data_IF_932094958248
#
_entry.id   IF_932094958248
#
_cell.length_a   1.000
_cell.length_b   1.000
_cell.length_c   1.000
_cell.angle_alpha   90.00
_cell.angle_beta   90.00
_cell.angle_gamma   90.00
#
_symmetry.space_group_name_H-M   'P 1'
#
loop_
_entity.id
_entity.type
_entity.pdbx_description
1 polymer ?
#
# COMPACT_ATOMS: atom_id res chain seq x y z
N UNK A 1 -13.77 -4.52 6.20
CA UNK A 1 -12.61 -4.53 4.76
C UNK A 1 -11.20 -4.17 5.27
N UNK A 2 -10.42 -5.16 4.92
CA UNK A 2 -9.25 -5.38 6.20
C UNK A 2 -8.38 -4.79 4.85
N UNK A 3 -7.09 -3.78 5.33
CA UNK A 3 -6.34 -2.72 4.56
C UNK A 3 -5.12 -3.61 4.74
N UNK A 4 -4.35 -3.97 3.44
CA UNK A 4 -3.04 -4.95 3.66
C UNK A 4 -1.74 -4.04 2.96
N UNK A 5 -1.84 -3.39 2.43
CA UNK A 5 -1.11 -2.22 1.89
C UNK A 5 -1.48 -0.88 0.81
N UNK A 6 -1.24 0.00 0.40
CA UNK A 6 -1.45 1.31 -0.77
C UNK A 6 -0.73 1.08 -1.65
N UNK A 7 -0.87 2.09 -3.43
CA UNK A 7 -0.21 2.02 -3.51
C UNK A 7 1.20 3.38 -3.81
N UNK A 8 1.16 4.11 -2.81
CA UNK A 8 1.93 5.42 -2.53
C UNK A 8 3.19 4.78 -2.63
N UNK A 9 4.00 5.73 -3.49
CA UNK A 9 5.40 5.48 -3.33
C UNK A 9 6.17 5.89 -2.78
N UNK A 10 6.92 5.71 -1.67
CA UNK A 10 7.61 6.31 -0.36
C UNK A 10 8.77 7.02 -1.30
N UNK A 11 9.01 8.21 -0.81
CA UNK A 11 9.98 9.09 -1.44
C UNK A 11 11.42 9.12 -0.45
N UNK A 12 11.30 8.82 0.57
CA UNK A 12 12.31 9.14 1.95
C UNK A 12 12.56 7.90 2.78
N UNK A 13 14.15 7.16 2.76
CA UNK A 13 14.07 6.23 4.22
C UNK A 13 13.27 5.16 4.33
N UNK A 14 13.65 4.90 5.16
CA UNK A 14 12.92 3.28 6.07
C UNK A 14 11.87 4.46 7.12
N UNK A 15 10.59 3.96 6.99
CA UNK A 15 10.08 5.15 8.43
C UNK A 15 9.89 4.25 10.01
N UNK A 16 11.00 4.39 10.13
CA UNK A 16 11.79 4.04 11.94
C UNK A 16 10.76 4.41 12.92
N UNK A 17 9.99 5.55 12.64
CA UNK A 17 9.38 6.04 13.43
C UNK A 17 8.05 5.59 13.83
N UNK A 18 7.32 5.59 12.66
CA UNK A 18 6.32 4.41 12.58
C UNK A 18 6.25 2.83 13.15
N UNK A 19 7.65 2.39 12.49
CA UNK A 19 8.10 1.41 13.20
C UNK A 19 8.13 0.94 14.85
N UNK A 20 8.72 1.87 14.99
CA UNK A 20 9.06 2.06 16.72
C UNK A 20 7.70 2.46 17.31
N UNK A 21 6.90 3.16 17.20
CA UNK A 21 5.55 3.19 17.44
C UNK A 21 4.41 1.95 17.68
N UNK A 22 4.80 1.51 16.39
CA UNK A 22 4.04 -0.01 16.20
C UNK A 22 4.52 -0.92 17.63
N UNK A 23 6.15 -0.92 17.56
CA UNK A 23 7.01 -1.87 18.92
C UNK A 23 6.40 -1.38 20.06
N UNK A 24 6.05 -0.16 20.42
CA UNK A 24 6.06 0.49 21.83
C UNK A 24 4.71 -0.35 21.61
N UNK A 25 3.57 -0.17 21.38
CA UNK A 25 1.94 -0.26 21.13
C UNK A 25 2.49 -1.63 21.39
N UNK A 26 3.26 -2.40 21.03
CA UNK A 26 3.38 -4.37 20.81
C UNK A 26 3.66 -4.50 22.47
N UNK A 27 4.48 -3.76 22.88
CA UNK A 27 5.35 -4.01 23.94
C UNK A 27 4.41 -3.45 25.25
N UNK A 28 3.95 -2.26 25.19
CA UNK A 28 2.52 -2.68 26.00
C UNK A 28 1.62 -3.60 26.04
N UNK A 29 1.35 -3.77 24.55
CA UNK A 29 0.03 -4.66 24.65
C UNK A 29 0.46 -6.19 25.81
N UNK A 30 1.98 -6.47 25.46
CA UNK A 30 2.39 -8.14 26.02
C UNK A 30 2.29 -7.34 27.59
N UNK A 31 2.84 -6.38 27.72
CA UNK A 31 2.58 -6.16 29.12
C UNK A 31 1.60 -5.77 29.69
N UNK A 32 0.06 -5.44 29.40
CA UNK A 32 -0.77 -5.14 29.85
C UNK A 32 -1.62 -6.96 30.07
N UNK A 33 -1.38 -7.56 28.97
CA UNK A 33 -1.72 -9.05 28.69
C UNK A 33 -1.26 -9.55 30.03
N UNK A 34 0.35 -9.61 30.49
CA UNK A 34 0.72 -10.08 31.51
C UNK A 34 0.30 -9.57 32.78
N UNK A 35 0.45 -8.71 32.96
CA UNK A 35 -0.45 -8.03 33.87
C UNK A 35 -2.00 -8.07 34.38
N UNK A 36 -2.54 -8.61 33.78
CA UNK A 36 -4.29 -8.52 33.75
C UNK A 36 -4.38 -10.48 33.63
N UNK A 37 -3.32 -11.59 33.53
CA UNK A 37 -3.56 -12.60 33.36
C UNK A 37 -4.33 -12.96 31.84
N UNK A 38 -3.72 -12.63 31.04
CA UNK A 38 -4.04 -12.30 29.55
C UNK A 38 -5.44 -11.85 29.46
N UNK A 39 -6.01 -10.65 29.66
CA UNK A 39 -7.17 -10.24 30.25
C UNK A 39 -8.75 -10.78 30.66
N UNK A 40 -7.94 -11.95 31.93
CA UNK A 40 -8.80 -12.45 32.28
C UNK A 40 -9.09 -12.55 33.62
N UNK A 41 -8.62 -11.25 34.37
CA UNK A 41 -8.86 -10.69 35.57
C UNK A 41 -9.24 -9.62 35.39
N UNK A 42 -10.46 -9.17 35.44
CA UNK A 42 -11.41 -8.13 35.15
C UNK A 42 -11.31 -6.67 36.39
N UNK A 43 -10.32 -7.45 37.54
CA UNK A 43 -9.77 -5.94 38.65
C UNK A 43 -8.76 -5.61 38.02
N UNK A 44 -7.98 -6.21 38.06
CA UNK A 44 -6.67 -5.71 37.22
C UNK A 44 -6.75 -5.03 35.81
N UNK A 45 -7.52 -5.83 35.18
CA UNK A 45 -8.12 -4.36 33.81
C UNK A 45 -8.43 -3.44 33.55
N UNK A 46 -9.60 -3.34 34.65
CA UNK A 46 -9.96 -2.33 35.21
C UNK A 46 -8.75 -1.26 36.22
N UNK A 47 -8.07 -1.86 37.17
CA UNK A 47 -7.16 -1.15 37.72
C UNK A 47 -6.32 -0.27 36.57
N UNK A 48 -5.74 -1.12 35.95
CA UNK A 48 -4.87 -0.51 34.97
C UNK A 48 -5.49 0.68 33.61
N UNK A 49 -6.69 0.29 33.39
CA UNK A 49 -7.36 1.42 32.23
C UNK A 49 -8.10 2.51 33.65
N UNK A 50 -8.12 2.51 34.28
CA UNK A 50 -8.06 3.52 35.30
C UNK A 50 -6.92 4.47 35.67
N UNK A 51 -6.03 3.72 35.47
CA UNK A 51 -4.80 4.07 36.10
C UNK A 51 -4.26 4.69 34.47
N UNK A 52 -4.23 4.35 33.60
CA UNK A 52 -3.44 4.87 32.46
C UNK A 52 -4.34 5.55 30.85
N UNK A 53 -5.41 4.80 31.45
CA UNK A 53 -6.88 5.51 30.49
C UNK A 53 -6.81 6.73 30.66
N UNK A 54 -7.69 7.52 29.80
CA UNK A 54 -7.93 8.73 29.79
C UNK A 54 -9.54 8.86 30.13
N UNK A 55 -9.93 9.12 31.50
CA UNK A 55 -11.10 8.92 32.53
C UNK A 55 -11.55 10.79 31.60
N UNK A 56 -12.50 11.41 31.37
CA UNK A 56 -13.17 12.23 30.76
C UNK A 56 -13.56 12.89 32.23
N UNK A 57 -13.93 12.33 33.04
CA UNK A 57 -14.23 13.51 34.43
C UNK A 57 -12.86 13.44 35.28
N UNK A 58 -11.92 13.30 35.42
CA UNK A 58 -10.65 12.71 35.98
C UNK A 58 -9.76 13.58 35.10
N UNK A 59 -9.98 14.03 34.13
CA UNK A 59 -9.22 14.62 33.20
C UNK A 59 -9.43 16.13 33.12
N UNK A 60 -10.91 16.56 33.44
CA UNK A 60 -11.08 17.65 33.83
C UNK A 60 -10.99 18.17 35.35
N UNK A 61 -11.20 17.51 36.57
CA UNK A 61 -11.63 17.23 37.12
C UNK A 61 -9.70 17.48 38.17
N UNK A 62 -8.97 17.15 37.59
CA UNK A 62 -7.48 17.10 38.23
C UNK A 62 -6.42 17.09 37.16
N UNK A 63 -6.95 18.37 36.29
CA UNK A 63 -5.79 18.53 35.55
C UNK A 63 -5.11 20.37 36.00
N UNK A 64 -3.80 20.00 35.25
CA UNK A 64 -3.28 19.55 34.58
C UNK A 64 -2.39 17.85 35.02
N UNK A 65 -2.70 17.17 36.32
CA UNK A 65 -2.53 16.33 36.82
C UNK A 65 -2.36 14.99 35.86
N UNK A 66 -4.07 14.90 35.55
CA UNK A 66 -4.36 14.05 34.64
C UNK A 66 -3.68 14.20 33.06
N UNK A 67 -3.02 15.11 32.79
CA UNK A 67 -2.97 15.58 31.44
C UNK A 67 -1.92 14.14 30.51
N UNK A 68 -0.82 13.20 31.52
CA UNK A 68 -0.49 12.25 31.07
C UNK A 68 -1.27 11.08 30.64
N UNK A 69 -2.17 10.96 31.25
CA UNK A 69 -3.65 10.12 30.83
C UNK A 69 -3.61 10.57 29.45
N UNK A 70 -3.87 11.40 28.66
CA UNK A 70 -4.06 11.48 27.14
C UNK A 70 -3.06 10.65 26.34
N UNK A 71 -1.52 10.38 26.77
CA UNK A 71 -0.71 10.52 26.25
C UNK A 71 -0.67 8.35 26.67
N UNK A 72 -0.68 8.34 27.68
CA UNK A 72 -0.49 6.84 28.25
C UNK A 72 -1.27 6.06 27.48
N UNK A 73 -2.76 6.59 27.47
CA UNK A 73 -4.34 6.18 27.24
C UNK A 73 -3.93 5.19 25.56
N UNK A 74 -3.11 6.44 24.69
CA UNK A 74 -2.55 6.06 23.27
C UNK A 74 -2.14 5.01 23.04
N UNK A 75 -1.30 4.40 24.03
CA UNK A 75 -0.62 2.88 24.09
C UNK A 75 -1.59 1.48 24.28
N UNK A 76 -2.49 2.23 25.27
CA UNK A 76 -3.60 0.93 25.80
C UNK A 76 -4.29 0.49 24.80
N UNK A 77 -4.53 -0.68 25.07
CA UNK A 77 -5.02 -1.89 24.40
C UNK A 77 -6.09 -2.92 25.36
N UNK A 78 -7.78 -2.43 24.58
CA UNK A 78 -8.77 -3.38 25.02
C UNK A 78 -9.09 -5.07 24.70
N UNK A 79 -7.61 -5.19 24.16
CA UNK A 79 -7.46 -6.70 23.82
C UNK A 79 -7.44 -7.26 21.94
N UNK A 80 -6.80 -8.59 22.18
CA UNK A 80 -6.58 -8.94 20.78
C UNK A 80 -6.33 -8.13 19.57
N UNK A 81 -7.89 -8.43 19.41
CA UNK A 81 -9.22 -7.39 18.02
C UNK A 81 -8.38 -6.10 17.94
N UNK A 82 -8.24 -5.06 18.83
CA UNK A 82 -8.33 -3.96 19.37
C UNK A 82 -6.53 -3.40 18.90
N UNK A 83 -5.84 -4.14 19.69
CA UNK A 83 -4.47 -3.73 18.83
C UNK A 83 -4.17 -4.30 17.14
N UNK A 84 -4.63 -5.96 16.60
CA UNK A 84 -4.53 -5.58 15.41
C UNK A 84 -4.96 -4.70 14.84
N UNK A 85 -6.15 -4.07 14.70
CA UNK A 85 -6.84 -3.42 14.38
C UNK A 85 -6.46 -1.91 14.20
N UNK A 86 -5.48 -1.27 15.25
CA UNK A 86 -4.59 -0.64 15.72
C UNK A 86 -3.47 -0.52 14.56
N UNK A 87 -2.78 -1.52 14.89
CA UNK A 87 -1.08 -1.64 14.04
C UNK A 87 -1.49 -2.22 12.44
N UNK A 88 -2.52 -2.49 11.95
CA UNK A 88 -2.70 -2.72 10.71
C UNK A 88 -3.06 -1.32 10.09
N UNK A 89 -3.82 -0.49 10.35
CA UNK A 89 -4.00 0.84 10.30
C UNK A 89 -2.70 1.20 9.97
N UNK A 90 -2.23 1.48 11.24
CA UNK A 90 -0.60 2.76 11.69
C UNK A 90 -0.01 1.57 10.43
N UNK A 91 0.32 0.55 10.23
CA UNK A 91 1.27 0.08 9.19
C UNK A 91 1.34 0.60 7.84
N UNK A 92 -0.27 0.53 7.35
CA UNK A 92 -0.80 0.64 5.92
C UNK A 92 -0.79 2.33 5.44
N UNK A 93 -0.91 3.15 6.92
CA UNK A 93 -0.81 4.46 6.86
C UNK A 93 -0.18 5.42 6.99
N UNK A 94 0.38 5.01 8.44
CA UNK A 94 1.38 5.65 8.94
C UNK A 94 2.76 6.20 8.49
N UNK A 95 3.29 5.29 8.39
CA UNK A 95 4.79 5.64 6.97
C UNK A 95 4.73 6.26 5.92
N UNK A 96 3.76 6.45 5.14
CA UNK A 96 3.46 7.78 4.00
C UNK A 96 2.93 9.05 4.68
N UNK A 97 2.61 9.24 5.94
CA UNK A 97 2.73 10.37 6.64
C UNK A 97 3.90 10.70 7.19
N UNK A 98 4.55 9.50 7.82
CA UNK A 98 6.16 10.06 8.19
C UNK A 98 6.94 10.13 6.86
N UNK A 99 6.78 9.80 5.50
CA UNK A 99 7.43 10.07 4.92
C UNK A 99 7.42 11.51 4.54
N UNK A 100 6.65 11.47 4.62
CA UNK A 100 5.75 13.21 4.05
C UNK A 100 6.09 14.32 4.89
N UNK A 101 6.17 13.64 6.35
CA UNK A 101 6.13 15.19 7.13
C UNK A 101 7.68 14.77 7.68
N UNK A 102 7.98 14.29 7.72
CA UNK A 102 9.84 13.17 8.43
C UNK A 102 9.46 13.03 9.91
N UNK A 103 9.87 12.67 10.46
CA UNK A 103 10.27 11.86 11.65
C UNK A 103 9.64 12.61 13.10
N UNK A 104 10.54 14.15 13.22
CA UNK A 104 9.97 14.90 14.22
C UNK A 104 8.77 15.17 14.54
N UNK A 105 8.05 15.78 13.20
CA UNK A 105 6.90 16.02 12.84
C UNK A 105 5.74 15.24 12.71
N UNK A 106 6.39 13.84 12.37
CA UNK A 106 5.58 12.80 12.36
C UNK A 106 4.76 12.64 13.89
N UNK A 107 5.89 12.52 14.90
CA UNK A 107 5.39 12.49 15.83
C UNK A 107 4.76 13.28 16.99
N UNK A 108 5.35 14.72 16.59
CA UNK A 108 4.52 15.68 17.10
C UNK A 108 3.03 16.12 16.79
N UNK A 109 2.73 15.72 15.38
CA UNK A 109 1.08 15.63 14.61
C UNK A 109 0.69 14.36 15.50
N UNK A 110 1.11 13.34 15.52
CA UNK A 110 0.79 11.87 16.11
C UNK A 110 -0.07 12.01 17.11
N UNK A 111 1.39 12.66 18.45
CA UNK A 111 0.16 12.92 19.50
C UNK A 111 -0.20 14.19 20.05
N UNK A 112 -0.28 14.86 19.23
CA UNK A 112 -1.54 16.35 18.98
C UNK A 112 -2.56 15.60 18.35
N UNK A 113 -2.59 14.58 17.36
CA UNK A 113 -4.12 14.16 17.30
C UNK A 113 -4.72 13.06 17.98
N UNK A 114 -3.86 12.36 19.02
CA UNK A 114 -4.14 11.60 19.91
C UNK A 114 -4.58 12.71 20.96
N UNK A 115 -4.15 13.70 21.55
CA UNK A 115 -4.58 14.38 22.12
C UNK A 115 -5.96 15.57 21.78
N UNK A 116 -6.11 15.49 20.42
CA UNK A 116 -7.65 16.44 20.05
C UNK A 116 -8.79 15.12 19.94
N UNK A 117 -8.06 13.76 19.45
CA UNK A 117 -9.05 12.80 19.68
C UNK A 117 -9.52 12.79 21.55
N UNK A 118 -8.74 12.84 22.53
CA UNK A 118 -9.23 12.41 23.97
C UNK A 118 -10.02 13.49 24.66
N UNK A 119 -9.51 14.49 24.01
CA UNK A 119 -10.35 16.03 24.13
C UNK A 119 -11.99 16.17 23.65
N UNK A 120 -11.87 15.68 22.25
CA UNK A 120 -13.22 15.53 21.99
C UNK A 120 -13.92 14.19 22.51
N UNK A 121 -13.52 13.38 22.95
CA UNK A 121 -14.21 12.32 23.11
C UNK A 121 -14.30 12.76 24.71
N UNK A 122 -13.82 13.12 25.27
CA UNK A 122 -13.85 13.69 26.47
C UNK A 122 -14.93 14.57 26.96
N UNK A 123 -15.10 16.07 25.78
CA UNK A 123 -15.84 16.49 26.18
C UNK A 123 -17.73 16.14 25.46
N UNK A 124 -17.52 15.28 24.78
CA UNK A 124 -18.81 14.68 24.37
C UNK A 124 -19.07 13.73 25.51
N UNK A 125 -18.34 12.74 26.34
CA UNK A 125 -18.71 11.93 27.44
C UNK A 125 -19.32 12.85 28.70
N UNK A 126 -18.74 14.06 28.86
CA UNK A 126 -19.20 14.72 29.77
C UNK A 126 -20.47 15.06 29.35
N UNK A 127 -20.71 15.85 28.31
CA UNK A 127 -22.18 16.00 27.71
C UNK A 127 -23.60 15.16 28.28
N UNK A 128 -22.88 13.68 27.81
CA UNK A 128 -23.96 13.14 27.64
C UNK A 128 -23.71 12.02 29.12
N UNK A 129 -23.08 12.46 30.11
CA UNK A 129 -23.13 12.03 31.10
C UNK A 129 -22.16 9.97 31.27
N UNK A 130 -21.42 9.74 30.10
CA UNK A 130 -20.84 8.42 30.43
C UNK A 130 -19.51 8.98 30.71
N UNK A 131 -19.08 10.00 31.85
CA UNK A 131 -17.66 10.78 31.88
C UNK A 131 -16.87 10.03 32.66
N UNK A 132 -17.47 8.71 33.23
CA UNK A 132 -16.62 7.67 34.17
C UNK A 132 -16.24 6.91 33.40
N UNK A 133 -16.14 6.18 32.27
CA UNK A 133 -15.41 5.33 31.60
C UNK A 133 -13.94 5.53 30.77
N UNK A 134 -12.99 5.03 31.01
CA UNK A 134 -11.69 5.39 30.33
C UNK A 134 -11.89 4.91 29.21
N UNK A 135 -11.34 5.93 28.25
CA UNK A 135 -10.28 5.51 26.78
C UNK A 135 -9.43 5.05 26.94
N UNK A 136 -9.27 4.25 26.20
CA UNK A 136 -7.93 3.60 25.85
C UNK A 136 -7.86 2.77 24.36
N UNK A 137 -6.88 3.41 23.75
CA UNK A 137 -6.71 2.92 22.16
C UNK A 137 -5.58 4.60 21.25
N UNK A 138 -4.63 3.61 20.72
CA UNK A 138 -4.20 4.40 19.71
C UNK A 138 -5.03 4.60 18.44
N UNK A 139 -6.31 4.59 17.89
CA UNK A 139 -7.35 4.74 17.39
C UNK A 139 -7.78 6.15 16.94
N UNK A 140 -7.65 6.76 18.40
CA UNK A 140 -7.69 8.30 17.82
C UNK A 140 -6.71 8.96 16.78
N UNK A 141 -5.27 8.43 17.62
CA UNK A 141 -4.22 9.21 16.37
C UNK A 141 -3.84 8.74 15.40
N UNK A 142 -4.14 7.76 15.16
CA UNK A 142 -4.39 6.72 14.10
C UNK A 142 -5.78 7.33 12.97
N UNK A 143 -6.80 8.02 13.48
CA UNK A 143 -7.83 8.32 12.76
C UNK A 143 -7.16 9.92 12.29
N UNK A 144 -6.67 10.19 13.03
CA UNK A 144 -4.95 11.92 12.33
C UNK A 144 -4.93 11.36 11.21
N UNK A 145 -4.02 10.17 10.90
CA UNK A 145 -3.22 10.22 10.14
C UNK A 145 -4.34 9.60 9.11
N UNK A 146 -5.28 8.98 9.06
CA UNK A 146 -6.34 8.80 8.43
C UNK A 146 -7.17 9.89 7.17
N UNK A 147 -7.28 10.85 8.31
CA UNK A 147 -8.09 12.56 8.03
C UNK A 147 -6.60 13.10 7.13
N UNK A 148 -5.36 13.14 7.54
CA UNK A 148 -4.15 13.56 7.12
C UNK A 148 -4.12 13.00 5.53
N UNK A 149 -3.82 11.74 5.22
CA UNK A 149 -3.90 10.58 4.48
C UNK A 149 -4.62 11.19 3.25
N UNK A 150 -6.41 11.20 3.75
CA UNK A 150 -7.38 11.82 2.65
C UNK A 150 -7.19 13.20 1.98
N UNK A 151 -6.59 13.67 2.48
CA UNK A 151 -5.80 14.80 2.13
C UNK A 151 -4.86 15.49 1.02
N UNK A 152 -4.09 13.95 1.80
CA UNK A 152 -2.64 14.17 1.15
C UNK A 152 -2.31 13.12 -0.30
N UNK A 153 -3.17 12.54 -0.05
CA UNK A 153 -3.07 11.02 -1.00
C UNK A 153 -4.70 10.62 -1.73
N UNK A 154 -5.67 11.49 -2.21
CA UNK A 154 -7.01 11.25 -2.68
C UNK A 154 -6.83 10.25 -4.05
N UNK A 155 -5.62 9.80 -4.47
CA UNK A 155 -5.76 9.19 -5.67
C UNK A 155 -4.89 7.94 -5.50
N UNK A 156 -4.55 7.79 -3.88
CA UNK A 156 -3.99 6.41 -4.03
C UNK A 156 -5.12 5.43 -4.04
N UNK A 157 -4.45 3.99 -3.63
CA UNK A 157 -5.84 2.87 -4.37
C UNK A 157 -5.00 2.03 -2.55
N UNK A 158 -6.04 1.48 -2.03
CA UNK A 158 -5.90 0.80 -0.62
C UNK A 158 -6.12 -0.80 -1.32
N UNK A 159 -5.24 -1.72 -1.21
CA UNK A 159 -5.27 -2.90 -1.67
C UNK A 159 -6.18 -3.57 0.02
N UNK A 160 -7.17 -4.32 -0.39
CA UNK A 160 -8.18 -4.59 0.93
C UNK A 160 -8.71 -6.09 0.73
N UNK A 161 -8.37 -6.77 2.13
CA UNK A 161 -9.41 -7.76 1.71
C UNK A 161 -10.26 -7.65 1.83
N UNK A 162 -11.56 -8.03 1.10
CA UNK A 162 -12.95 -8.41 1.73
C UNK A 162 -13.41 -9.82 2.21
N UNK A 163 -13.67 -10.14 3.06
CA UNK A 163 -14.23 -11.03 3.74
C UNK A 163 -15.81 -11.24 3.88
N UNK A 164 -16.43 -11.43 2.94
CA UNK A 164 -17.68 -11.64 2.61
C UNK A 164 -18.11 -13.36 2.78
N UNK A 165 -19.19 -13.39 2.21
CA UNK A 165 -19.32 -14.85 1.74
C UNK A 165 -18.09 -15.37 1.60
N UNK A 166 -17.32 -14.73 0.47
CA UNK A 166 -15.73 -15.10 -0.10
C UNK A 166 -14.83 -14.60 0.46
N UNK A 167 -13.54 -14.16 0.52
CA UNK A 167 -12.54 -13.74 0.76
C UNK A 167 -11.82 -13.19 -0.80
N UNK A 168 -11.99 -12.27 -1.34
CA UNK A 168 -11.57 -11.40 -2.29
C UNK A 168 -10.71 -10.25 -1.97
N UNK A 169 -9.43 -9.95 -2.82
CA UNK A 169 -8.93 -8.72 -2.89
C UNK A 169 -9.20 -7.29 -3.77
N UNK A 170 -9.28 -6.83 -3.10
CA UNK A 170 -9.94 -5.29 -4.20
C UNK A 170 -8.94 -4.42 -4.13
N UNK A 171 -8.93 -3.37 -4.94
CA UNK A 171 -8.14 -1.88 -5.08
C UNK A 171 -9.08 -0.91 -4.68
N UNK A 172 -9.24 -0.55 -3.57
CA UNK A 172 -10.22 0.66 -3.58
C UNK A 172 -9.75 1.91 -3.30
N UNK A 173 -10.31 2.83 -3.92
CA UNK A 173 -9.42 4.16 -3.84
C UNK A 173 -9.70 4.84 -2.29
N UNK A 174 -8.59 5.74 -2.30
CA UNK A 174 -9.37 6.24 -0.84
C UNK A 174 -9.76 7.24 -0.73
N UNK A 175 -10.54 7.70 -1.07
CA UNK A 175 -11.25 8.97 -1.47
C UNK A 175 -13.05 8.03 -1.83
N UNK A 176 -12.71 6.58 -1.63
CA UNK A 176 -13.79 5.45 -1.19
C UNK A 176 -13.69 5.09 0.15
N UNK A 177 -12.48 4.57 0.31
CA UNK A 177 -12.79 3.91 1.36
C UNK A 177 -12.33 4.57 3.04
N UNK A 178 -11.90 5.95 3.10
CA UNK A 178 -11.49 6.08 4.30
C UNK A 178 -12.67 7.25 4.75
N UNK A 179 -13.58 8.14 3.53
CA UNK A 179 -14.94 8.31 4.04
C UNK A 179 -15.90 7.41 3.92
N UNK A 180 -16.07 6.24 3.87
CA UNK A 180 -16.61 4.94 3.92
C UNK A 180 -16.61 4.74 5.67
N UNK A 181 -15.44 4.40 6.13
CA UNK A 181 -14.80 3.95 7.11
C UNK A 181 -15.35 5.09 8.04
N UNK A 182 -15.17 6.63 8.14
CA UNK A 182 -15.50 7.53 8.61
C UNK A 182 -17.14 7.84 8.64
N UNK A 183 -17.52 7.60 7.80
CA UNK A 183 -19.15 7.80 7.87
C UNK A 183 -19.80 6.65 9.19
N UNK A 184 -19.35 5.52 8.84
CA UNK A 184 -19.68 4.32 10.07
C UNK A 184 -19.74 5.19 11.38
N UNK A 185 -17.88 5.89 11.67
CA UNK A 185 -18.02 6.18 13.05
C UNK A 185 -18.87 7.10 12.87
N UNK A 186 -19.45 8.18 12.23
CA UNK A 186 -20.48 9.34 12.48
C UNK A 186 -22.04 8.55 12.71
N UNK A 187 -22.19 7.74 12.02
CA UNK A 187 -23.17 6.95 12.20
C UNK A 187 -23.47 5.84 13.51
N UNK A 188 -22.32 5.67 14.04
CA UNK A 188 -22.08 4.44 15.22
C UNK A 188 -22.46 5.79 16.45
N UNK A 189 -21.53 6.89 15.96
CA UNK A 189 -21.55 7.49 17.39
C UNK A 189 -22.96 8.28 17.77
N UNK A 190 -23.76 8.89 16.52
CA UNK A 190 -24.82 9.14 16.35
C UNK A 190 -26.25 8.19 16.76
N UNK A 191 -25.75 7.14 16.47
CA UNK A 191 -27.46 5.94 17.33
C UNK A 191 -27.00 5.18 18.70
N UNK A 192 -25.79 6.25 19.59
CA UNK A 192 -25.46 5.69 20.69
C UNK A 192 -24.63 4.42 20.98
N UNK A 193 -24.63 3.27 19.74
CA UNK A 193 -24.12 2.47 19.89
C UNK A 193 -22.76 2.35 20.43
N UNK A 194 -21.99 2.42 21.40
CA UNK A 194 -20.68 2.11 22.19
C UNK A 194 -19.86 0.75 21.71
N UNK A 195 -20.36 -0.23 21.96
CA UNK A 195 -19.75 -1.59 21.67
C UNK A 195 -18.51 -1.48 21.98
N UNK A 196 -17.99 -0.75 23.06
CA UNK A 196 -16.25 -0.45 23.53
C UNK A 196 -15.91 0.37 22.54
N UNK A 197 -16.30 1.20 21.84
CA UNK A 197 -15.66 1.85 20.89
C UNK A 197 -15.85 3.69 21.29
N UNK A 198 -14.80 4.31 21.42
CA UNK A 198 -15.33 6.01 21.28
C UNK A 198 -15.00 6.50 20.50
N UNK A 199 -16.31 6.38 19.40
CA UNK A 199 -16.06 7.05 18.03
C UNK A 199 -15.65 8.58 18.11
N UNK A 200 -16.61 9.13 18.98
CA UNK A 200 -15.54 10.74 19.20
C UNK A 200 -14.63 10.79 19.17
N UNK A 201 -14.03 9.99 19.95
CA UNK A 201 -12.32 10.13 19.64
C UNK A 201 -11.76 10.32 18.38
N UNK A 202 -12.62 8.83 17.05
CA UNK A 202 -12.12 8.65 16.33
C UNK A 202 -12.39 10.19 15.23
N UNK A 203 -13.37 10.89 15.49
CA UNK A 203 -13.80 11.88 14.75
C UNK A 203 -13.19 13.30 14.84
N UNK A 204 -12.54 13.23 16.25
CA UNK A 204 -11.85 14.47 16.90
C UNK A 204 -10.56 14.34 16.05
N UNK A 205 -9.83 13.17 16.26
CA UNK A 205 -8.57 12.56 15.52
C UNK A 205 -8.59 12.64 14.24
N UNK A 206 -9.57 12.20 13.45
CA UNK A 206 -9.76 12.51 12.02
C UNK A 206 -10.00 13.82 11.81
N UNK A 207 -10.57 14.72 12.31
CA UNK A 207 -10.56 16.64 11.83
C UNK A 207 -9.64 16.72 11.73
N UNK A 208 -8.83 16.34 12.70
CA UNK A 208 -7.51 17.49 13.37
C UNK A 208 -6.46 16.57 12.07
N UNK A 209 -6.75 15.53 11.95
CA UNK A 209 -5.90 15.10 11.05
C UNK A 209 -6.07 15.76 9.54
N UNK A 210 -7.10 15.43 8.77
CA UNK A 210 -7.37 16.51 7.57
C UNK A 210 -7.28 17.84 7.84
N UNK A 211 -7.31 18.72 8.71
CA UNK A 211 -6.85 19.68 8.62
C UNK A 211 -5.29 20.31 8.85
N UNK A 212 -4.65 19.65 9.52
CA UNK A 212 -3.03 19.41 9.50
C UNK A 212 -3.00 18.83 8.08
N UNK A 213 -3.39 17.68 7.73
CA UNK A 213 -2.96 18.01 5.87
C UNK A 213 -3.34 18.50 4.99
N UNK A 214 -4.70 19.21 5.16
CA UNK A 214 -5.10 20.75 4.06
C UNK A 214 -4.34 21.57 4.60
N UNK A 215 -3.59 22.24 5.50
CA UNK A 215 -2.52 23.30 5.91
C UNK A 215 -1.32 22.74 5.29
N UNK A 216 -0.69 21.41 5.66
CA UNK A 216 0.46 20.76 4.94
C UNK A 216 0.14 21.07 3.35
N UNK A 217 -0.85 20.53 3.06
CA UNK A 217 -0.78 20.63 1.00
C UNK A 217 -1.23 21.97 0.75
N UNK A 218 -1.43 22.78 1.20
CA UNK A 218 -1.90 24.35 0.73
C UNK A 218 -0.77 24.98 0.82
N UNK A 219 -0.02 25.31 2.24
CA UNK A 219 0.94 25.69 2.69
C UNK A 219 2.68 25.13 2.50
N UNK A 220 2.96 23.87 2.92
CA UNK A 220 3.92 23.30 3.56
C UNK A 220 4.57 22.63 2.24
N UNK A 221 3.80 22.27 1.18
CA UNK A 221 3.87 21.49 0.24
C UNK A 221 4.92 22.28 -0.99
N UNK A 222 4.28 23.79 -1.59
CA UNK A 222 4.44 24.13 -2.09
C UNK A 222 5.59 25.38 -1.91
N UNK A 223 5.28 25.84 -0.78
CA UNK A 223 6.86 26.30 -0.31
C UNK A 223 8.38 25.07 -0.49
N UNK A 224 8.03 24.02 0.02
CA UNK A 224 9.20 23.43 -0.10
C UNK A 224 9.35 23.10 -1.38
N UNK A 225 8.45 22.50 -2.16
CA UNK A 225 8.67 22.86 -3.51
C UNK A 225 9.48 23.76 -4.25
N UNK A 226 8.78 25.11 -3.48
CA UNK A 226 9.89 26.32 -4.16
C UNK A 226 11.14 26.76 -3.64
N UNK A 227 11.78 26.56 -2.44
CA UNK A 227 13.04 26.24 -2.06
C UNK A 227 13.81 25.09 -2.33
N UNK A 228 13.06 23.98 -2.92
CA UNK A 228 13.93 22.47 -3.57
C UNK A 228 13.99 23.22 -5.02
N UNK A 229 13.54 23.96 -5.53
CA UNK A 229 13.31 24.48 -6.79
C UNK A 229 14.78 25.54 -7.61
N UNK A 230 15.75 25.90 -6.72
CA UNK A 230 16.71 26.57 -6.80
C UNK A 230 17.80 24.82 -6.54
N UNK A 231 17.32 23.90 -6.16
CA UNK A 231 18.66 23.15 -5.98
C UNK A 231 18.46 21.91 -7.46
N UNK A 232 19.72 21.75 -8.28
CA UNK A 232 19.63 20.59 -9.33
C UNK A 232 18.18 19.95 -9.03
N UNK A 233 17.72 19.71 -10.13
CA UNK A 233 16.44 18.37 -10.53
C UNK A 233 17.37 17.44 -9.80
N UNK A 234 17.15 16.53 -8.92
CA UNK A 234 17.42 15.41 -7.94
C UNK A 234 17.06 14.46 -9.11
N UNK A 235 17.97 13.61 -9.83
CA UNK A 235 17.77 12.57 -10.54
C UNK A 235 18.42 11.42 -9.28
N UNK A 236 16.72 10.71 -9.61
CA UNK A 236 17.15 9.37 -8.50
C UNK A 236 18.46 8.79 -9.12
N UNK A 237 19.73 8.21 -7.98
CA UNK A 237 20.15 7.36 -8.93
C UNK A 237 19.81 6.08 -9.63
N UNK A 238 19.46 5.82 -10.50
CA UNK A 238 18.85 4.95 -11.48
C UNK A 238 18.69 3.52 -10.09
N UNK A 239 17.17 3.45 -10.03
CA UNK A 239 16.71 2.61 -9.19
C UNK A 239 17.20 1.50 -9.77
N UNK A 240 18.06 0.68 -9.10
CA UNK A 240 18.35 -0.91 -9.71
C UNK A 240 16.79 -1.67 -9.87
N UNK A 241 16.68 -1.72 -11.03
CA UNK A 241 15.42 -1.83 -11.11
C UNK A 241 15.35 -3.42 -11.16
N UNK A 242 14.92 -4.05 -9.88
CA UNK A 242 15.10 -5.48 -10.26
C UNK A 242 14.89 -6.51 -11.34
N UNK A 243 15.38 -6.72 -12.18
CA UNK A 243 14.60 -7.10 -13.37
C UNK A 243 13.25 -8.24 -12.81
N UNK A 244 12.26 -7.71 -13.33
CA UNK A 244 10.88 -8.68 -13.10
C UNK A 244 11.60 -10.26 -12.92
N UNK A 245 10.94 -11.20 -12.74
CA UNK A 245 11.48 -12.50 -12.76
C UNK A 245 11.05 -12.81 -14.46
N UNK A 246 10.33 -12.45 -15.36
CA UNK A 246 9.80 -11.99 -16.62
C UNK A 246 10.62 -11.35 -17.26
N UNK A 247 12.09 -10.75 -16.71
CA UNK A 247 13.03 -10.11 -17.83
C UNK A 247 14.03 -10.69 -17.49
N UNK A 248 14.16 -12.00 -16.75
CA UNK A 248 15.48 -12.76 -16.30
C UNK A 248 15.30 -14.11 -16.96
N UNK A 249 14.21 -14.43 -17.90
CA UNK A 249 14.51 -15.61 -18.44
C UNK A 249 14.81 -15.09 -19.65
N UNK A 250 15.98 -15.94 -19.74
CA UNK A 250 16.29 -16.17 -21.09
C UNK A 250 15.95 -16.56 -22.01
N UNK A 251 15.72 -15.29 -22.94
CA UNK A 251 14.95 -15.70 -25.01
C UNK A 251 16.33 -17.58 -25.26
N UNK A 252 15.16 -18.03 -25.09
CA UNK A 252 15.80 -19.39 -26.04
C UNK A 252 15.83 -18.90 -27.14
N UNK A 253 17.06 -19.16 -28.04
CA UNK A 253 17.39 -18.64 -29.12
C UNK A 253 16.14 -19.71 -30.12
N UNK A 254 16.20 -19.18 -31.14
CA UNK A 254 15.17 -19.63 -31.87
C UNK A 254 15.36 -21.09 -32.57
N UNK A 255 14.81 -22.07 -32.52
CA UNK A 255 14.94 -23.71 -33.03
C UNK A 255 14.42 -23.73 -34.38
N UNK A 256 15.51 -24.15 -35.58
CA UNK A 256 15.44 -24.14 -36.60
C UNK A 256 15.03 -25.74 -37.17
N UNK A 257 13.97 -26.28 -37.45
CA UNK A 257 13.34 -27.32 -38.10
C UNK A 257 13.56 -27.52 -39.21
N UNK A 258 14.58 -28.55 -40.22
CA UNK A 258 14.76 -28.86 -41.35
C UNK A 258 13.55 -29.93 -41.98
N UNK A 259 12.42 -29.71 -42.78
CA UNK A 259 11.72 -30.77 -43.46
C UNK A 259 12.16 -31.21 -44.67
N UNK A 260 11.58 -32.00 -45.63
CA UNK A 260 11.58 -32.16 -46.98
C UNK A 260 11.61 -30.92 -48.08
N UNK A 261 10.78 -30.09 -47.69
CA UNK A 261 10.36 -28.75 -48.73
C UNK A 261 10.36 -27.92 -47.55
N UNK A 262 10.22 -27.62 -46.52
CA UNK A 262 10.55 -26.42 -45.92
C UNK A 262 11.57 -26.14 -44.55
N UNK A 263 11.44 -24.97 -44.28
CA UNK A 263 12.38 -24.38 -42.81
C UNK A 263 11.01 -24.10 -41.78
N UNK A 264 11.14 -24.92 -40.41
CA UNK A 264 10.25 -24.01 -39.65
C UNK A 264 11.51 -23.58 -38.34
N UNK A 265 10.48 -22.39 -38.10
CA UNK A 265 11.00 -22.00 -37.16
C UNK A 265 10.42 -21.79 -35.78
N UNK A 266 10.78 -22.03 -34.97
CA UNK A 266 10.14 -21.90 -33.47
C UNK A 266 10.83 -20.88 -32.56
N UNK A 267 10.12 -20.21 -32.01
CA UNK A 267 10.74 -19.00 -31.64
C UNK A 267 9.46 -18.86 -29.98
N UNK A 268 9.94 -18.04 -28.81
CA UNK A 268 9.25 -17.63 -28.06
C UNK A 268 9.47 -16.22 -27.64
N UNK A 269 7.73 -15.83 -28.03
CA UNK A 269 7.89 -14.64 -28.22
C UNK A 269 6.18 -14.32 -27.69
N UNK A 270 6.18 -13.69 -25.87
CA UNK A 270 5.23 -13.33 -25.12
C UNK A 270 5.09 -12.23 -25.04
N UNK A 271 3.76 -11.73 -24.89
CA UNK A 271 3.01 -10.96 -24.32
C UNK A 271 2.91 -9.94 -26.36
N UNK A 272 2.94 -10.67 -27.15
CA UNK A 272 2.13 -10.54 -28.49
C UNK A 272 0.56 -10.95 -28.25
N UNK A 273 -0.49 -10.59 -29.25
CA UNK A 273 -1.80 -10.89 -29.13
C UNK A 273 -2.17 -12.00 -30.16
N UNK A 274 -0.99 -11.79 -31.42
CA UNK A 274 -1.76 -12.44 -32.56
C UNK A 274 -0.45 -12.97 -33.58
N UNK A 275 -0.46 -13.24 -34.36
CA UNK A 275 0.40 -13.59 -35.40
C UNK A 275 0.21 -12.68 -36.12
N UNK A 276 -0.45 -10.95 -36.55
CA UNK A 276 0.00 -9.79 -36.85
C UNK A 276 0.83 -9.12 -36.39
N UNK A 277 0.91 -9.22 -35.03
CA UNK A 277 2.18 -8.71 -34.35
C UNK A 277 3.71 -8.95 -34.95
N UNK A 278 3.99 -9.82 -35.22
CA UNK A 278 5.05 -10.49 -35.87
C UNK A 278 5.32 -10.82 -37.10
N UNK A 279 6.56 -10.38 -37.38
CA UNK A 279 7.04 -10.44 -38.77
C UNK A 279 8.20 -11.04 -38.85
N UNK A 280 8.34 -11.92 -40.16
CA UNK A 280 9.85 -13.00 -40.41
C UNK A 280 10.40 -12.31 -42.06
N UNK A 281 11.55 -12.16 -42.04
CA UNK A 281 12.26 -11.61 -43.27
C UNK A 281 13.44 -12.09 -43.40
N UNK A 282 13.54 -13.13 -44.62
CA UNK A 282 14.55 -14.00 -44.97
C UNK A 282 16.09 -13.05 -45.33
N UNK A 283 17.07 -12.75 -44.57
CA UNK A 283 18.50 -12.19 -45.26
C UNK A 283 19.53 -12.85 -45.90
N UNK A 284 19.48 -12.87 -47.17
CA UNK A 284 20.22 -13.72 -47.85
C UNK A 284 22.10 -13.31 -47.47
N UNK A 285 22.19 -11.96 -47.43
CA UNK A 285 23.65 -12.13 -47.04
C UNK A 285 24.23 -12.74 -45.70
N UNK A 286 23.55 -12.96 -44.63
CA UNK A 286 23.32 -13.69 -43.41
C UNK A 286 22.74 -15.10 -43.43
N UNK A 287 22.13 -15.71 -44.45
CA UNK A 287 21.35 -16.99 -44.41
C UNK A 287 20.83 -17.47 -43.24
N UNK A 288 19.69 -16.09 -42.87
CA UNK A 288 18.81 -16.09 -41.47
C UNK A 288 17.63 -15.38 -41.70
N UNK A 289 16.64 -16.11 -40.82
CA UNK A 289 15.98 -15.08 -40.74
C UNK A 289 15.68 -13.96 -39.70
N UNK A 290 15.39 -12.99 -39.54
CA UNK A 290 14.91 -11.92 -39.31
C UNK A 290 13.38 -11.65 -38.49
N UNK A 291 13.15 -12.05 -36.97
CA UNK A 291 11.96 -12.18 -36.65
C UNK A 291 11.55 -10.90 -35.84
N UNK A 292 10.63 -9.87 -36.02
CA UNK A 292 10.13 -8.93 -34.97
C UNK A 292 9.42 -9.12 -34.35
N UNK A 293 8.74 -8.84 -33.31
CA UNK A 293 7.83 -8.77 -32.70
C UNK A 293 7.38 -7.80 -31.65
N UNK A 294 5.91 -7.02 -32.59
CA UNK A 294 5.47 -6.02 -31.53
C UNK A 294 4.46 -6.18 -31.31
N UNK A 295 4.03 -6.61 -29.93
CA UNK A 295 3.11 -6.19 -28.79
C UNK A 295 4.15 -5.41 -27.41
N UNK A 296 3.49 -6.08 -26.25
CA UNK A 296 3.25 -5.37 -24.70
C UNK A 296 4.98 -5.99 -24.56
N UNK A 297 5.27 -6.70 -25.26
CA UNK A 297 7.17 -6.75 -25.86
C UNK A 297 7.75 -6.68 -26.62
N UNK A 298 9.23 -6.21 -26.85
CA UNK A 298 8.98 -6.12 -28.49
C UNK A 298 10.90 -7.49 -28.19
N UNK A 299 10.68 -7.84 -29.37
CA UNK A 299 11.99 -9.12 -29.50
C UNK A 299 12.25 -9.16 -30.91
N UNK A 300 13.63 -9.17 -30.79
CA UNK A 300 14.62 -8.88 -32.06
C UNK A 300 15.25 -10.15 -32.20
N UNK A 301 14.99 -11.29 -33.08
CA UNK A 301 16.08 -12.37 -32.75
C UNK A 301 16.57 -12.76 -34.48
N UNK A 302 17.23 -13.81 -34.23
CA UNK A 302 17.44 -14.15 -35.80
C UNK A 302 17.70 -15.53 -35.79
N UNK A 303 17.44 -16.67 -36.94
CA UNK A 303 17.21 -17.70 -36.51
C UNK A 303 18.21 -18.20 -38.06
N UNK A 304 19.44 -18.20 -38.01
CA UNK A 304 20.48 -19.40 -38.84
C UNK A 304 19.64 -20.24 -39.34
N UNK A 305 19.70 -20.88 -40.88
CA UNK A 305 19.45 -21.30 -41.98
C UNK A 305 20.05 -22.18 -41.91
N UNK A 306 20.18 -23.78 -42.08
CA UNK A 306 21.53 -24.68 -42.78
C UNK A 306 21.96 -24.43 -43.92
N UNK A 307 23.26 -24.36 -43.84
CA UNK A 307 24.18 -24.25 -45.53
C UNK A 307 23.51 -24.99 -46.37
N UNK A 308 23.06 -24.29 -47.78
CA UNK A 308 22.57 -24.80 -48.69
C UNK A 308 20.88 -23.76 -48.82
N UNK A 309 20.49 -23.36 -47.93
CA UNK A 309 19.21 -22.81 -48.27
C UNK A 309 19.12 -21.65 -49.26
N UNK A 310 18.23 -21.49 -50.26
CA UNK A 310 18.00 -20.51 -51.56
C UNK A 310 17.25 -20.27 -51.32
N UNK A 311 17.14 -19.22 -51.32
CA UNK A 311 15.90 -18.17 -51.09
C UNK A 311 14.90 -18.31 -50.69
N UNK A 312 14.72 -18.91 -49.59
CA UNK A 312 13.34 -19.27 -48.75
C UNK A 312 12.34 -18.42 -48.59
N UNK A 313 11.32 -18.54 -48.85
CA UNK A 313 10.30 -17.63 -48.64
C UNK A 313 9.03 -17.86 -47.28
N UNK A 314 8.46 -17.08 -46.22
CA UNK A 314 7.80 -17.02 -45.60
C UNK A 314 6.36 -17.54 -46.07
N UNK A 315 6.40 -18.81 -45.80
CA UNK A 315 4.72 -19.04 -46.23
C UNK A 315 3.66 -18.74 -45.01
N UNK A 316 3.71 -18.87 -43.79
CA UNK A 316 3.01 -18.21 -43.21
C UNK A 316 3.66 -18.05 -41.73
N UNK A 317 2.62 -17.28 -40.63
CA UNK A 317 3.46 -17.42 -39.08
C UNK A 317 2.04 -17.83 -38.37
N UNK A 318 2.34 -19.06 -37.60
CA UNK A 318 1.32 -19.30 -36.29
C UNK A 318 1.54 -18.69 -35.18
N UNK A 319 0.72 -18.45 -34.18
CA UNK A 319 1.18 -17.62 -33.25
C UNK A 319 -0.12 -18.57 -32.17
N UNK A 320 0.56 -19.12 -30.76
CA UNK A 320 -0.22 -20.06 -29.99
C UNK A 320 0.26 -19.81 -28.46
N UNK A 321 -0.40 -19.20 -27.40
CA UNK A 321 0.32 -19.49 -26.18
C UNK A 321 1.92 -18.67 -26.19
N UNK A 322 2.23 -17.83 -26.76
CA UNK A 322 3.53 -17.57 -26.48
C UNK A 322 4.68 -18.07 -27.64
N UNK A 323 4.42 -19.06 -27.91
CA UNK A 323 5.25 -19.68 -29.16
C UNK A 323 5.00 -19.45 -30.66
N UNK A 324 6.08 -18.92 -31.26
CA UNK A 324 5.43 -18.17 -32.99
C UNK A 324 6.12 -19.86 -33.54
N UNK A 325 5.42 -20.02 -34.71
CA UNK A 325 6.09 -21.20 -35.66
C UNK A 325 5.96 -20.46 -36.96
N UNK A 326 7.13 -20.10 -37.87
CA UNK A 326 7.38 -19.40 -38.64
C UNK A 326 7.61 -20.59 -39.80
N UNK A 327 7.06 -20.66 -41.26
CA UNK A 327 7.18 -21.96 -41.50
C UNK A 327 7.82 -20.76 -43.28
N UNK A 328 9.01 -21.48 -43.44
CA UNK A 328 9.42 -21.15 -44.96
C UNK A 328 9.69 -21.94 -46.16
N UNK A 329 9.31 -21.82 -46.99
CA UNK A 329 9.23 -22.84 -48.18
C UNK A 329 10.96 -23.34 -48.42
N UNK A 330 11.32 -24.41 -49.14
CA UNK A 330 12.44 -24.54 -49.92
C UNK A 330 12.42 -24.27 -51.31
N UNK A 331 12.79 -23.34 -52.04
CA UNK A 331 12.68 -23.30 -53.58
C UNK A 331 13.32 -24.34 -54.07
N UNK A 332 13.20 -25.56 -54.63
CA UNK A 332 13.85 -26.29 -55.04
C UNK A 332 13.91 -25.95 -56.38
N UNK A 333 15.23 -25.73 -56.93
CA UNK A 333 15.93 -25.45 -58.35
C UNK A 333 15.15 -26.32 -59.54
N UNK A 334 14.60 -25.60 -60.59
CA UNK A 334 14.45 -26.35 -61.29
C UNK A 334 15.66 -26.91 -61.76
N UNK A 335 16.20 -28.58 -61.61
CA UNK A 335 16.97 -29.50 -62.80
C UNK A 335 16.53 -28.82 -64.33
#
# INVERSE_FOLDING_TARGET
MFPIHDDTERMHGRPYLNYTLIAINVAVFVWEAVATGFFTDERAVAELFFTYGTVPEALFANWPASGFNIVTSMFMHAGIAHIIGNMVFLWVFGDNIEDKFGRVKYILIYLGWGAAAALAHSFYAMSTGDSAVPAVGASGAISGILGAYLVMFPRAKVFTIIAAFFIYTVRIPVIAYIPFWFILQLVFALIGQSGGVAYMAHIGGFVAGAATGLVARTFMMPALAKLAGTGKKYTPPARRVRPKIEDVVSEAPPEVIEGPGYYEIIAEVRGVRDASEISAEYDPATNSVRIEARGSRRYEMSATLPQGAVSPRVEYIQYLNGIARIRLSKETGQV
#
